data_IF_137314676960
#
_entry.id   IF_137314676960
#
_cell.length_a   1.000
_cell.length_b   1.000
_cell.length_c   1.000
_cell.angle_alpha   90.00
_cell.angle_beta   90.00
_cell.angle_gamma   90.00
#
_symmetry.space_group_name_H-M   'P 1'
#
loop_
_entity.id
_entity.type
_entity.pdbx_description
1 polymer ?
#
# COMPACT_ATOMS: atom_id res chain seq x y z
N UNK A 1 -17.84 21.56 -31.23
CA UNK A 1 -18.37 21.07 -30.82
C UNK A 1 -18.04 19.76 -30.78
N UNK A 2 -17.39 19.04 -31.52
CA UNK A 2 -17.05 17.45 -31.13
C UNK A 2 -16.43 17.34 -29.94
N UNK A 3 -15.40 18.22 -29.12
CA UNK A 3 -14.63 17.79 -27.90
C UNK A 3 -16.17 17.53 -26.84
N UNK A 4 -16.94 18.62 -26.89
CA UNK A 4 -17.92 18.28 -25.86
C UNK A 4 -18.65 17.18 -26.03
N UNK A 5 -19.18 16.72 -27.01
CA UNK A 5 -19.89 15.92 -27.46
C UNK A 5 -18.90 14.22 -26.98
N UNK A 6 -17.57 13.91 -27.63
CA UNK A 6 -16.60 13.15 -27.01
C UNK A 6 -16.46 13.11 -25.70
N UNK A 7 -16.42 14.59 -24.73
CA UNK A 7 -16.63 14.00 -23.29
C UNK A 7 -18.04 14.17 -22.59
N UNK A 8 -18.89 14.06 -23.21
CA UNK A 8 -20.55 13.75 -22.64
C UNK A 8 -20.87 11.84 -23.39
N UNK A 9 -19.81 11.83 -24.36
CA UNK A 9 -19.80 9.88 -24.56
C UNK A 9 -18.95 9.44 -23.83
N UNK A 10 -17.93 10.26 -23.38
CA UNK A 10 -17.08 9.35 -22.68
C UNK A 10 -17.44 8.95 -20.83
N UNK A 11 -18.01 9.91 -20.62
CA UNK A 11 -18.71 10.58 -19.18
C UNK A 11 -19.52 9.72 -19.20
N UNK A 12 -20.51 9.13 -19.82
CA UNK A 12 -21.94 8.39 -20.23
C UNK A 12 -21.26 6.89 -20.39
N UNK A 13 -20.60 6.70 -20.85
CA UNK A 13 -20.08 5.51 -20.59
C UNK A 13 -19.29 4.62 -19.62
N UNK A 14 -18.31 5.48 -18.97
CA UNK A 14 -17.88 5.97 -17.84
C UNK A 14 -18.90 5.40 -16.62
N UNK A 15 -20.20 5.97 -16.79
CA UNK A 15 -21.21 5.90 -15.85
C UNK A 15 -22.15 4.52 -16.26
N UNK A 16 -22.39 3.91 -17.58
CA UNK A 16 -22.87 2.92 -17.43
C UNK A 16 -22.07 2.10 -17.14
N UNK A 17 -21.01 1.95 -17.32
CA UNK A 17 -19.80 1.04 -17.17
C UNK A 17 -19.62 0.77 -15.47
N UNK A 18 -20.13 1.53 -14.78
CA UNK A 18 -20.54 1.30 -12.98
C UNK A 18 -18.97 1.27 -13.03
N UNK A 19 -18.35 1.91 -13.16
CA UNK A 19 -17.04 2.64 -13.00
C UNK A 19 -16.73 3.31 -11.67
N UNK A 20 -17.61 4.65 -11.54
CA UNK A 20 -17.82 5.04 -9.96
C UNK A 20 -17.95 4.05 -8.80
N UNK A 21 -18.65 2.77 -8.96
CA UNK A 21 -18.59 2.06 -8.27
C UNK A 21 -17.42 1.47 -7.98
N UNK A 22 -16.82 1.32 -8.70
CA UNK A 22 -15.38 0.17 -8.81
C UNK A 22 -14.36 1.45 -7.91
N UNK A 23 -14.48 2.66 -8.84
CA UNK A 23 -13.15 3.83 -8.05
C UNK A 23 -13.99 4.20 -6.37
N UNK A 24 -14.74 4.21 -5.75
CA UNK A 24 -15.34 4.07 -4.56
C UNK A 24 -14.86 3.42 -3.70
N UNK A 25 -15.09 1.79 -4.45
CA UNK A 25 -14.28 0.44 -3.55
C UNK A 25 -12.75 0.51 -3.38
N UNK A 26 -12.10 0.84 -4.99
CA UNK A 26 -10.57 1.18 -4.73
C UNK A 26 -10.33 1.82 -3.84
N UNK A 27 -11.04 3.19 -3.60
CA UNK A 27 -10.56 4.38 -2.94
C UNK A 27 -10.72 3.79 -1.42
N UNK A 28 -11.92 2.89 -1.08
CA UNK A 28 -11.78 2.64 0.57
C UNK A 28 -10.90 1.99 0.65
N UNK A 29 -10.43 0.37 -0.21
CA UNK A 29 -9.30 -0.30 0.00
C UNK A 29 -8.32 0.02 0.02
N UNK A 30 -7.88 1.24 -0.95
CA UNK A 30 -6.93 2.09 -0.62
C UNK A 30 -6.54 2.24 0.57
N UNK A 31 -7.55 3.32 1.42
CA UNK A 31 -7.70 3.52 2.81
C UNK A 31 -7.31 2.52 3.48
N UNK A 32 -7.99 1.50 3.75
CA UNK A 32 -8.03 0.16 4.65
C UNK A 32 -6.72 -0.38 4.56
N UNK A 33 -5.97 -0.48 3.10
CA UNK A 33 -4.59 -1.04 3.35
C UNK A 33 -3.80 -0.16 3.77
N UNK A 34 -3.76 1.30 3.50
CA UNK A 34 -2.68 2.49 4.02
C UNK A 34 -1.86 1.49 5.41
N UNK A 35 -2.90 1.58 6.18
CA UNK A 35 -2.50 1.56 7.94
C UNK A 35 -1.58 0.34 7.54
N UNK A 36 -2.10 -0.83 7.42
CA UNK A 36 -1.60 -2.24 6.77
C UNK A 36 -0.08 -2.08 6.33
N UNK A 37 0.41 -1.56 5.22
CA UNK A 37 1.28 -0.82 4.50
C UNK A 37 2.14 -0.17 4.81
N UNK A 38 1.91 0.39 5.60
CA UNK A 38 2.55 1.34 6.45
C UNK A 38 3.22 0.43 7.61
N UNK A 39 2.86 -0.34 8.13
CA UNK A 39 3.18 -1.06 9.17
C UNK A 39 4.35 -2.15 8.80
N UNK A 40 3.66 -2.94 7.35
CA UNK A 40 4.57 -3.86 6.97
C UNK A 40 6.13 -2.75 6.56
N UNK A 41 5.62 -1.92 5.88
CA UNK A 41 6.92 -1.07 5.61
C UNK A 41 7.81 -0.90 6.69
N UNK A 42 7.80 -0.22 7.85
CA UNK A 42 7.94 -0.18 8.86
C UNK A 42 8.60 -0.49 9.36
N UNK A 43 8.18 -2.28 10.04
CA UNK A 43 8.31 -2.77 10.25
C UNK A 43 10.12 -3.93 9.46
N UNK A 44 9.70 -3.83 8.29
CA UNK A 44 10.26 -4.03 7.14
C UNK A 44 11.87 -3.82 7.16
N UNK A 45 12.25 -1.96 7.48
CA UNK A 45 12.71 -1.22 7.34
C UNK A 45 13.47 -1.65 8.65
N UNK A 46 12.92 -1.98 9.91
CA UNK A 46 13.15 -1.79 11.73
C UNK A 46 14.17 -3.00 11.30
N UNK A 47 13.69 -3.76 10.57
CA UNK A 47 14.77 -5.32 10.72
C UNK A 47 15.81 -4.89 9.72
N UNK A 48 16.15 -4.24 8.95
CA UNK A 48 17.25 -3.64 7.81
C UNK A 48 18.28 -3.16 8.66
N UNK A 49 17.84 -2.04 9.38
CA UNK A 49 18.29 -1.08 10.38
C UNK A 49 18.31 -1.16 11.43
N UNK A 50 19.45 -1.84 12.13
CA UNK A 50 19.99 -2.49 13.65
C UNK A 50 18.76 -2.09 14.60
N UNK A 51 18.44 -3.16 15.47
CA UNK A 51 17.23 -2.46 16.46
C UNK A 51 17.12 -1.73 17.48
N UNK A 52 18.12 -0.90 17.68
CA UNK A 52 18.67 -0.31 18.75
C UNK A 52 17.85 1.29 19.18
N UNK A 53 17.82 1.90 18.08
CA UNK A 53 17.03 3.12 19.01
C UNK A 53 15.95 3.51 17.38
N UNK A 54 16.84 3.70 16.22
CA UNK A 54 16.08 4.02 15.12
C UNK A 54 14.73 3.58 14.64
N UNK A 55 13.97 2.41 14.53
CA UNK A 55 12.89 1.90 14.41
C UNK A 55 11.77 2.42 15.46
N UNK A 56 12.39 2.28 16.53
CA UNK A 56 10.82 3.42 17.70
C UNK A 56 10.69 4.44 17.17
N UNK A 57 12.04 5.26 17.21
CA UNK A 57 11.28 6.77 16.73
C UNK A 57 11.43 7.28 15.60
N UNK A 58 11.27 6.19 14.43
CA UNK A 58 10.62 6.91 13.36
C UNK A 58 9.63 6.12 13.36
N UNK A 59 9.05 5.19 13.91
CA UNK A 59 7.64 4.55 13.85
C UNK A 59 6.77 5.76 14.64
N UNK A 60 7.21 6.33 15.81
CA UNK A 60 6.53 6.81 16.83
C UNK A 60 6.41 8.68 15.85
N UNK A 61 7.57 8.94 15.12
CA UNK A 61 7.46 9.86 14.39
C UNK A 61 6.91 10.07 13.04
N UNK A 62 6.68 8.64 12.08
CA UNK A 62 5.63 8.89 11.36
C UNK A 62 4.21 8.61 11.73
N UNK A 63 3.80 8.13 13.41
CA UNK A 63 2.84 7.80 13.53
C UNK A 63 2.21 9.23 14.02
N UNK A 64 3.01 9.94 14.58
CA UNK A 64 2.75 11.69 15.03
C UNK A 64 2.37 11.64 13.84
N UNK A 65 3.40 12.34 12.96
CA UNK A 65 2.68 13.03 11.77
C UNK A 65 1.70 12.64 10.92
N UNK A 66 1.21 11.43 10.81
CA UNK A 66 0.28 10.33 9.89
C UNK A 66 -1.18 10.14 10.59
N UNK A 67 -1.13 10.11 12.20
CA UNK A 67 -2.19 10.22 13.21
C UNK A 67 -1.95 10.43 14.36
N UNK A 68 -1.88 12.16 14.50
CA UNK A 68 -1.19 12.51 15.95
C UNK A 68 -2.27 12.44 17.02
N UNK A 69 -3.54 11.80 16.92
CA UNK A 69 -4.31 10.87 18.52
C UNK A 69 -4.49 10.05 18.58
N UNK A 70 -3.41 8.84 17.77
CA UNK A 70 -3.51 7.30 17.68
C UNK A 70 -2.34 6.95 17.79
N UNK A 71 -0.93 8.17 17.78
CA UNK A 71 -0.12 7.37 17.32
C UNK A 71 0.92 6.95 19.30
N UNK A 72 0.64 7.14 20.24
CA UNK A 72 1.37 6.35 21.42
C UNK A 72 0.43 5.68 21.59
N UNK A 73 -0.72 5.54 21.84
CA UNK A 73 -1.58 4.65 22.18
C UNK A 73 -1.02 3.02 21.29
N UNK A 74 -1.05 3.04 19.73
CA UNK A 74 -0.94 2.54 19.09
C UNK A 74 0.68 1.80 19.22
N UNK A 75 1.82 2.47 19.23
CA UNK A 75 2.87 2.30 19.74
C UNK A 75 3.09 1.76 20.92
N UNK A 76 2.13 1.79 21.79
CA UNK A 76 2.58 1.12 23.31
C UNK A 76 1.88 -0.30 22.50
N UNK A 77 0.64 -0.36 22.41
CA UNK A 77 -0.01 -1.52 21.75
C UNK A 77 0.97 -2.46 20.84
N UNK A 78 1.40 -1.76 19.82
CA UNK A 78 2.38 -2.49 19.27
C UNK A 78 3.48 -3.18 20.19
N UNK A 79 4.24 -2.74 20.55
CA UNK A 79 5.22 -2.61 21.58
C UNK A 79 4.53 -3.91 22.70
N UNK A 80 3.55 -3.75 23.32
CA UNK A 80 2.62 -5.29 23.56
C UNK A 80 2.58 -6.69 23.21
N UNK A 81 1.98 -6.28 22.01
CA UNK A 81 1.81 -7.05 20.96
C UNK A 81 3.62 -7.65 20.56
N UNK A 82 4.02 -7.12 20.22
CA UNK A 82 5.23 -7.64 19.58
C UNK A 82 6.50 -8.74 20.78
N UNK A 83 5.70 -7.78 22.15
CA UNK A 83 6.60 -9.32 23.17
C UNK A 83 5.95 -10.40 23.34
N UNK A 84 5.00 -10.93 22.31
CA UNK A 84 5.08 -12.06 22.53
C UNK A 84 4.80 -12.92 20.71
N UNK A 85 6.20 -13.57 21.47
CA UNK A 85 6.61 -14.85 20.19
C UNK A 85 5.79 -15.42 18.99
N UNK A 86 4.81 -15.78 19.59
CA UNK A 86 3.33 -16.60 19.08
C UNK A 86 2.31 -15.56 18.02
N UNK A 87 2.37 -14.43 18.85
CA UNK A 87 0.92 -13.37 18.27
C UNK A 87 1.57 -12.77 17.47
N UNK A 88 2.85 -12.10 17.27
CA UNK A 88 3.79 -11.54 16.02
C UNK A 88 3.53 -12.02 14.49
N UNK A 89 3.80 -13.34 14.28
CA UNK A 89 3.66 -14.09 13.18
C UNK A 89 1.72 -13.75 12.10
N UNK A 90 0.97 -13.95 13.59
CA UNK A 90 -0.38 -14.05 13.08
C UNK A 90 -0.61 -12.57 12.79
N UNK A 91 -0.41 -11.21 13.63
CA UNK A 91 -0.47 -10.20 13.25
C UNK A 91 -0.13 -9.81 11.96
N UNK A 92 1.59 -10.14 11.57
CA UNK A 92 2.16 -9.67 10.40
C UNK A 92 0.99 -10.41 8.98
N UNK A 93 0.90 -11.81 9.38
CA UNK A 93 -0.27 -12.20 8.55
C UNK A 93 -1.18 -11.49 8.04
N UNK A 94 -2.20 -10.86 9.19
CA UNK A 94 -3.03 -9.83 8.68
C UNK A 94 -2.79 -8.75 8.23
N UNK A 95 -1.88 -8.33 9.02
CA UNK A 95 -1.47 -7.30 7.82
C UNK A 95 -1.28 -7.19 6.78
N UNK A 96 -0.51 -8.60 6.28
CA UNK A 96 -0.12 -8.68 4.80
C UNK A 96 -1.28 -8.98 4.17
N UNK A 97 -2.22 -9.92 4.53
CA UNK A 97 -3.72 -10.01 4.30
C UNK A 97 -4.57 -8.23 3.81
N UNK A 98 -4.55 -8.05 5.13
CA UNK A 98 -5.62 -6.38 4.80
C UNK A 98 -4.48 -5.48 3.84
N UNK A 99 -3.18 -5.29 3.92
CA UNK A 99 -2.48 -4.82 3.37
C UNK A 99 -2.55 -5.36 1.47
N UNK A 100 -2.88 -6.50 0.83
CA UNK A 100 -2.77 -6.71 -0.28
C UNK A 100 -4.32 -6.46 -1.02
N UNK A 101 -5.47 -6.26 -0.27
CA UNK A 101 -6.49 -5.97 -0.63
C UNK A 101 -6.59 -4.97 -1.93
N UNK A 102 -6.01 -3.82 -1.39
CA UNK A 102 -6.09 -2.45 -2.59
C UNK A 102 -5.65 -3.01 -3.83
N UNK A 103 -4.25 -3.52 -4.14
CA UNK A 103 -4.18 -4.64 -5.24
C UNK A 103 -4.87 -5.60 -5.74
N UNK A 104 -5.77 -6.32 -5.00
CA UNK A 104 -6.92 -6.81 -5.63
C UNK A 104 -7.41 -6.05 -6.11
N UNK A 105 -8.15 -5.08 -5.29
CA UNK A 105 -9.17 -4.14 -5.79
C UNK A 105 -8.37 -3.66 -7.20
N UNK A 106 -7.38 -3.14 -7.02
CA UNK A 106 -6.42 -2.34 -8.13
C UNK A 106 -7.18 -3.19 -9.69
N UNK A 107 -6.30 -4.51 -9.28
CA UNK A 107 -6.18 -5.45 -10.67
C UNK A 107 -7.66 -5.45 -11.27
N UNK A 108 -8.67 -5.65 -10.10
CA UNK A 108 -10.25 -6.18 -10.58
C UNK A 108 -10.17 -5.07 -11.22
N UNK A 109 -10.57 -3.65 -10.20
CA UNK A 109 -11.44 -2.28 -11.56
C UNK A 109 -10.30 -2.26 -13.21
N UNK A 110 -8.95 -2.41 -13.23
CA UNK A 110 -8.65 -2.24 -14.69
C UNK A 110 -9.17 -3.56 -15.07
N UNK A 111 -8.83 -4.60 -14.59
CA UNK A 111 -9.42 -5.80 -15.95
C UNK A 111 -11.09 -5.38 -16.21
N UNK A 112 -12.10 -5.23 -15.14
CA UNK A 112 -13.30 -4.73 -15.85
C UNK A 112 -13.35 -3.29 -16.81
N UNK A 113 -12.24 -2.67 -16.48
CA UNK A 113 -12.57 -1.33 -17.54
C UNK A 113 -11.74 -1.11 -18.59
N UNK A 114 -10.71 -2.30 -18.59
CA UNK A 114 -10.21 -2.54 -19.72
C UNK A 114 -10.56 -3.93 -20.54
N UNK A 115 -12.12 -4.43 -20.20
CA UNK A 115 -12.66 -5.64 -20.31
C UNK A 115 -11.71 -6.44 -20.79
N UNK A 116 -10.76 -7.28 -20.26
CA UNK A 116 -9.95 -8.34 -20.35
C UNK A 116 -9.97 -9.38 -20.05
N UNK A 117 -10.44 -10.09 -21.11
CA UNK A 117 -10.33 -11.87 -21.40
C UNK A 117 -9.81 -12.69 -20.49
N UNK A 118 -8.12 -12.11 -20.09
CA UNK A 118 -7.45 -13.31 -19.04
C UNK A 118 -7.62 -13.28 -18.04
N UNK A 119 -8.27 -15.07 -18.00
CA UNK A 119 -8.70 -15.49 -16.65
C UNK A 119 -7.30 -15.73 -15.93
N UNK A 120 -6.41 -14.73 -15.25
CA UNK A 120 -5.13 -15.51 -14.26
C UNK A 120 -6.12 -14.77 -12.85
N UNK A 121 -5.09 -16.37 -11.98
CA UNK A 121 -6.20 -16.25 -10.76
C UNK A 121 -5.63 -15.11 -9.98
N UNK A 122 -6.34 -14.31 -9.52
CA UNK A 122 -6.40 -12.95 -8.84
C UNK A 122 -4.76 -13.13 -7.86
N UNK A 123 -4.68 -13.64 -7.24
CA UNK A 123 -3.69 -13.93 -6.13
C UNK A 123 -2.39 -13.63 -6.82
N UNK A 124 -2.79 -14.32 -7.81
CA UNK A 124 -0.99 -14.23 -8.57
C UNK A 124 -1.19 -12.98 -9.61
N UNK A 125 -2.12 -12.52 -9.96
CA UNK A 125 -2.18 -11.02 -10.81
C UNK A 125 -2.04 -9.83 -9.35
N UNK A 126 -2.67 -10.31 -7.90
CA UNK A 126 -1.88 -9.46 -7.00
C UNK A 126 -0.52 -9.78 -6.77
N UNK A 127 -0.05 -10.76 -6.36
CA UNK A 127 1.48 -11.00 -5.96
C UNK A 127 2.43 -10.28 -7.17
N UNK A 128 2.02 -10.13 -8.56
CA UNK A 128 2.76 -9.74 -9.59
C UNK A 128 2.60 -8.23 -9.02
N UNK A 129 1.79 -7.60 -9.11
CA UNK A 129 1.37 -5.78 -8.81
C UNK A 129 2.07 -5.59 -7.75
N UNK A 130 2.48 -6.63 -6.23
CA UNK A 130 3.46 -6.18 -5.15
C UNK A 130 4.91 -6.62 -6.16
N UNK A 131 5.05 -7.43 -6.51
CA UNK A 131 6.46 -7.55 -6.84
C UNK A 131 6.92 -6.47 -7.49
N UNK A 132 5.85 -5.69 -8.54
CA UNK A 132 6.51 -4.74 -9.20
C UNK A 132 6.39 -3.35 -8.51
N UNK A 133 5.70 -3.18 -7.77
CA UNK A 133 5.84 -2.19 -6.50
C UNK A 133 6.60 -2.08 -5.56
N UNK A 134 7.37 -3.26 -5.13
CA UNK A 134 8.57 -3.47 -4.27
C UNK A 134 9.68 -3.28 -4.90
N UNK A 135 9.93 -3.98 -6.19
CA UNK A 135 10.87 -3.68 -7.17
C UNK A 135 10.86 -1.96 -7.88
N UNK A 136 10.01 -1.77 -8.24
CA UNK A 136 9.85 0.10 -8.57
C UNK A 136 10.53 0.87 -7.08
N UNK A 137 10.20 0.91 -5.83
CA UNK A 137 10.19 0.70 -4.49
C UNK A 137 11.51 0.95 -4.30
N UNK A 138 12.45 -0.65 -4.55
CA UNK A 138 13.92 -1.08 -4.29
C UNK A 138 14.90 0.12 -5.05
N UNK A 139 13.73 0.01 -6.48
CA UNK A 139 14.94 1.09 -7.50
C UNK A 139 14.91 2.35 -7.15
N UNK A 140 14.00 3.12 -6.49
CA UNK A 140 13.77 4.08 -5.85
C UNK A 140 14.28 4.27 -4.99
N UNK A 141 14.40 3.87 -3.81
CA UNK A 141 15.45 3.61 -2.81
C UNK A 141 17.27 3.28 -2.95
N UNK A 142 17.32 2.92 -3.76
CA UNK A 142 18.85 2.70 -4.09
C UNK A 142 19.29 4.13 -5.45
N UNK A 143 18.01 4.60 -5.92
CA UNK A 143 18.53 5.99 -6.90
C UNK A 143 18.72 7.06 -5.62
N UNK A 144 17.91 6.91 -4.43
CA UNK A 144 17.95 7.74 -3.30
C UNK A 144 19.15 7.65 -2.64
N UNK A 145 19.47 6.60 -2.59
CA UNK A 145 20.27 6.43 -1.80
C UNK A 145 22.10 6.83 -2.55
N UNK A 146 22.06 6.56 -3.77
CA UNK A 146 23.13 6.77 -4.89
C UNK A 146 23.15 8.30 -4.88
N UNK A 147 22.32 8.86 -4.85
CA UNK A 147 22.35 10.89 -4.45
C UNK A 147 23.06 10.82 -3.36
N UNK A 148 22.75 10.63 -2.60
CA UNK A 148 22.53 10.77 -1.32
C UNK A 148 24.50 10.47 -1.26
N UNK A 149 25.21 9.65 -1.42
CA UNK A 149 26.23 8.92 -1.47
C UNK A 149 27.52 10.15 -2.51
N UNK A 150 26.70 10.58 -3.79
CA UNK A 150 27.53 11.63 -4.80
C UNK A 150 27.54 12.51 -3.69
N UNK A 151 26.46 13.50 -2.91
CA UNK A 151 26.28 14.61 -2.36
C UNK A 151 27.27 14.28 -1.12
N UNK A 152 27.39 13.59 -0.64
CA UNK A 152 28.73 13.53 0.29
C UNK A 152 30.05 13.50 0.12
N UNK A 153 30.25 13.46 -1.54
CA UNK A 153 31.73 12.90 -1.83
C UNK A 153 32.26 14.61 -2.32
#
# INVERSE_FOLDING_TARGET
MHVVRFLSEAVTSFLRQGCPSLAAALAFFSLLSLFPLVFLLLYGVGFLVSQNVIGEQFMLGFLKGFLPSLGERLAEELHRISSLDSVRWIVLLSFFWFGGLVFYELDYALNVVFQSTQKRHPLISTAISIALLGSTGLLLFTSYVATQAIAFL
#
